data_IF_015578196120
#
_entry.id   IF_015578196120
#
_cell.length_a   1.000
_cell.length_b   1.000
_cell.length_c   1.000
_cell.angle_alpha   90.00
_cell.angle_beta   90.00
_cell.angle_gamma   90.00
#
_symmetry.space_group_name_H-M   'P 1'
#
loop_
_entity.id
_entity.type
_entity.pdbx_description
1 polymer ?
#
# COMPACT_ATOMS: atom_id res chain seq x y z
N UNK A 1 -34.28 -21.90 -11.94
CA UNK A 1 -33.67 -23.46 -11.74
C UNK A 1 -32.44 -23.64 -12.01
N UNK A 2 -31.98 -22.60 -13.43
CA UNK A 2 -30.58 -23.08 -13.73
C UNK A 2 -29.26 -22.90 -13.06
N UNK A 3 -29.29 -21.93 -11.91
CA UNK A 3 -28.22 -21.69 -11.67
C UNK A 3 -27.82 -22.83 -10.78
N UNK A 4 -28.58 -22.93 -9.55
CA UNK A 4 -28.76 -24.24 -8.77
C UNK A 4 -28.19 -25.69 -9.38
N UNK A 5 -28.79 -25.75 -10.45
CA UNK A 5 -28.21 -26.93 -11.40
C UNK A 5 -26.73 -26.96 -11.22
N UNK A 6 -26.28 -25.51 -12.38
CA UNK A 6 -25.10 -25.63 -12.36
C UNK A 6 -24.34 -25.45 -11.15
N UNK A 7 -24.69 -25.31 -9.70
CA UNK A 7 -23.46 -25.25 -8.73
C UNK A 7 -23.87 -26.45 -8.54
N UNK A 8 -24.92 -27.41 -8.30
CA UNK A 8 -24.48 -28.93 -8.35
C UNK A 8 -23.97 -29.77 -9.43
N UNK A 9 -23.94 -29.50 -10.58
CA UNK A 9 -22.93 -29.73 -11.68
C UNK A 9 -21.54 -29.55 -11.27
N UNK A 10 -21.28 -28.28 -10.94
CA UNK A 10 -19.97 -28.20 -10.47
C UNK A 10 -19.41 -28.69 -8.70
N UNK A 11 -19.92 -28.60 -7.83
CA UNK A 11 -19.87 -29.49 -6.83
C UNK A 11 -19.71 -31.24 -6.98
N UNK A 12 -20.43 -31.92 -8.03
CA UNK A 12 -20.09 -32.85 -8.89
C UNK A 12 -19.13 -33.07 -9.19
N UNK A 13 -18.22 -31.99 -10.31
CA UNK A 13 -17.36 -32.85 -11.24
C UNK A 13 -16.31 -32.11 -10.45
N UNK A 14 -16.27 -31.46 -9.54
CA UNK A 14 -14.84 -30.87 -8.65
C UNK A 14 -15.34 -30.70 -7.56
N UNK A 15 -15.22 -31.60 -6.54
CA UNK A 15 -15.54 -31.86 -5.03
C UNK A 15 -14.98 -31.03 -4.61
N UNK A 16 -13.66 -31.21 -4.36
CA UNK A 16 -12.27 -30.52 -3.59
C UNK A 16 -12.60 -28.98 -3.65
N UNK A 17 -12.61 -28.32 -5.32
CA UNK A 17 -12.57 -26.55 -5.43
C UNK A 17 -13.88 -26.18 -5.41
N UNK A 18 -14.70 -26.83 -5.15
CA UNK A 18 -16.36 -26.33 -4.84
C UNK A 18 -16.46 -26.58 -3.27
N UNK A 19 -15.63 -27.60 -2.34
CA UNK A 19 -15.98 -27.39 -1.28
C UNK A 19 -15.08 -26.37 -0.44
N UNK A 20 -13.53 -25.88 -1.29
CA UNK A 20 -13.30 -25.01 -0.81
C UNK A 20 -13.93 -23.26 -1.04
N UNK A 21 -14.71 -22.95 -2.32
CA UNK A 21 -15.23 -22.25 -2.71
C UNK A 21 -16.43 -21.94 -1.88
N UNK A 22 -17.49 -23.28 -1.61
CA UNK A 22 -18.08 -22.74 -0.10
C UNK A 22 -17.35 -22.25 1.40
N UNK A 23 -16.92 -22.75 1.76
CA UNK A 23 -16.01 -22.58 2.72
C UNK A 23 -15.19 -21.30 2.91
N UNK A 24 -15.07 -20.63 1.60
CA UNK A 24 -14.75 -19.21 1.08
C UNK A 24 -15.71 -18.69 1.13
N UNK A 25 -17.01 -18.75 0.42
CA UNK A 25 -18.21 -18.06 0.70
C UNK A 25 -19.18 -18.07 1.89
N UNK A 26 -19.13 -19.15 2.83
CA UNK A 26 -19.61 -19.37 4.41
C UNK A 26 -18.73 -18.26 4.84
N UNK A 27 -17.13 -17.80 4.95
CA UNK A 27 -16.34 -17.17 5.62
C UNK A 27 -16.44 -16.23 5.62
N UNK A 28 -16.67 -15.93 4.06
CA UNK A 28 -16.89 -14.35 3.75
C UNK A 28 -18.18 -13.78 4.16
N UNK A 29 -19.46 -14.90 4.62
CA UNK A 29 -20.38 -14.49 5.02
C UNK A 29 -20.59 -14.23 6.75
N UNK A 30 -19.80 -15.01 7.26
CA UNK A 30 -19.38 -15.12 8.85
C UNK A 30 -18.35 -13.53 8.88
N UNK A 31 -17.39 -13.54 8.42
CA UNK A 31 -16.41 -12.26 8.52
C UNK A 31 -17.07 -11.21 8.35
N UNK A 32 -18.48 -10.71 7.51
CA UNK A 32 -19.17 -9.67 7.23
C UNK A 32 -19.94 -9.57 7.79
N UNK A 33 -20.54 -10.30 8.86
CA UNK A 33 -21.45 -10.59 9.27
C UNK A 33 -20.76 -10.50 11.13
N UNK A 34 -20.01 -10.95 11.13
CA UNK A 34 -19.06 -10.33 12.33
C UNK A 34 -18.68 -9.01 12.90
N UNK A 35 -17.84 -8.87 11.05
CA UNK A 35 -17.68 -7.34 10.84
C UNK A 35 -19.28 -6.16 11.02
N UNK A 36 -19.84 -6.92 10.72
CA UNK A 36 -21.24 -5.57 10.79
C UNK A 36 -21.94 -4.98 11.71
N UNK A 37 -21.65 -6.19 12.51
CA UNK A 37 -21.84 -6.48 14.43
C UNK A 37 -21.16 -5.81 15.00
N UNK A 38 -19.90 -5.43 15.12
CA UNK A 38 -18.40 -5.28 16.21
C UNK A 38 -17.79 -3.83 15.83
N UNK A 39 -18.26 -3.31 14.79
CA UNK A 39 -17.87 -1.97 14.86
C UNK A 39 -18.64 -0.84 14.57
N UNK A 40 -18.79 0.44 15.39
CA UNK A 40 -19.88 1.55 15.00
C UNK A 40 -19.06 2.43 14.48
N UNK A 41 -19.92 3.23 13.58
CA UNK A 41 -19.74 4.28 12.53
C UNK A 41 -18.59 5.57 13.31
N UNK A 42 -17.72 5.82 12.21
CA UNK A 42 -16.55 6.85 12.73
C UNK A 42 -15.11 6.55 13.79
N UNK A 43 -15.77 4.82 14.48
CA UNK A 43 -14.30 4.59 15.46
C UNK A 43 -13.53 3.87 14.29
N UNK A 44 -12.26 3.54 14.92
CA UNK A 44 -11.33 2.97 14.56
C UNK A 44 -10.92 1.33 14.98
N UNK A 45 -10.25 0.48 14.31
CA UNK A 45 -9.81 -0.66 15.03
C UNK A 45 -8.44 -0.39 14.78
N UNK A 46 -7.91 -0.66 16.54
CA UNK A 46 -6.18 -0.48 15.98
C UNK A 46 -5.76 -2.27 16.65
N UNK A 47 -5.29 -3.09 15.79
CA UNK A 47 -4.66 -4.20 15.75
C UNK A 47 -3.34 -4.21 15.52
N UNK A 48 -2.67 -5.00 16.39
CA UNK A 48 -1.22 -5.59 16.52
C UNK A 48 -0.08 -4.16 16.94
N UNK A 49 -0.67 -3.68 17.88
CA UNK A 49 0.15 -2.38 18.60
C UNK A 49 0.80 -2.76 19.87
N UNK A 50 2.27 -3.13 19.46
CA UNK A 50 2.63 -3.58 20.17
C UNK A 50 3.98 -2.38 20.28
N UNK A 51 3.37 -1.23 21.09
CA UNK A 51 4.32 -0.29 21.18
C UNK A 51 4.97 -0.23 22.36
N UNK A 52 6.12 0.35 22.25
CA UNK A 52 7.31 0.96 23.58
C UNK A 52 5.90 1.76 24.35
N UNK A 53 6.88 1.74 25.72
CA UNK A 53 6.45 2.89 26.84
C UNK A 53 6.56 3.94 26.66
N UNK A 54 7.71 4.49 26.17
CA UNK A 54 7.99 5.47 25.20
C UNK A 54 7.38 6.50 24.23
N UNK A 55 6.95 5.58 23.01
CA UNK A 55 6.22 5.83 21.76
C UNK A 55 4.55 6.10 22.54
N UNK A 56 4.03 5.41 23.54
CA UNK A 56 2.95 5.67 24.26
C UNK A 56 2.68 7.26 25.04
N UNK A 57 3.77 7.29 25.37
CA UNK A 57 3.99 9.03 26.38
C UNK A 57 4.20 9.51 25.29
N UNK A 58 5.03 9.20 24.10
CA UNK A 58 4.77 10.47 23.57
C UNK A 58 3.78 10.73 22.27
N UNK A 59 2.94 9.99 22.53
CA UNK A 59 1.92 9.67 21.05
C UNK A 59 2.43 9.66 19.83
N UNK A 60 3.55 8.96 19.39
CA UNK A 60 3.80 9.31 18.52
C UNK A 60 2.65 8.18 17.32
N UNK A 61 2.12 7.47 18.11
CA UNK A 61 1.72 6.39 16.74
C UNK A 61 0.08 7.20 16.99
N UNK A 62 -0.30 8.24 17.54
CA UNK A 62 -1.69 8.68 17.42
C UNK A 62 -1.12 10.17 16.27
N UNK A 63 0.01 10.73 16.26
CA UNK A 63 0.52 11.78 15.71
C UNK A 63 0.71 11.33 14.15
N UNK A 64 1.16 10.02 14.19
CA UNK A 64 1.43 9.46 12.76
C UNK A 64 0.68 9.31 12.07
N UNK A 65 -0.54 8.27 13.06
CA UNK A 65 -2.06 8.03 11.91
C UNK A 65 -2.81 9.46 11.77
N UNK A 66 -2.40 10.61 12.27
CA UNK A 66 -3.24 11.64 11.84
C UNK A 66 -2.14 12.37 10.84
N UNK A 67 -1.17 12.00 10.62
CA UNK A 67 -0.22 12.34 9.29
C UNK A 67 -0.55 11.57 8.39
N UNK A 68 -1.30 10.32 8.34
CA UNK A 68 -1.61 9.69 7.29
C UNK A 68 -2.78 9.94 6.15
N UNK A 69 -3.40 11.36 6.66
CA UNK A 69 -3.98 11.84 5.56
C UNK A 69 -3.66 12.26 4.87
N UNK A 70 -2.18 12.96 4.33
CA UNK A 70 -1.26 13.16 3.45
C UNK A 70 -1.16 12.39 2.74
N UNK A 71 -0.74 11.18 3.45
CA UNK A 71 -0.05 10.08 2.34
C UNK A 71 -1.67 9.49 1.62
N UNK A 72 -2.44 9.54 2.09
CA UNK A 72 -3.81 8.72 1.64
C UNK A 72 -4.05 9.72 0.63
N UNK A 73 -3.95 11.33 0.95
CA UNK A 73 -3.82 12.44 -0.54
C UNK A 73 -3.42 12.15 -1.45
N UNK A 74 -1.80 11.98 -1.07
CA UNK A 74 -0.90 11.59 -2.41
C UNK A 74 -0.95 10.55 -2.97
N UNK A 75 -1.95 9.33 -2.42
CA UNK A 75 -1.84 8.09 -2.72
C UNK A 75 -3.28 8.18 -3.95
N UNK A 76 -3.85 9.64 -3.47
CA UNK A 76 -5.18 9.41 -4.51
C UNK A 76 -4.47 10.41 -5.73
N UNK A 77 -3.87 11.31 -5.58
CA UNK A 77 -2.61 12.39 -6.54
C UNK A 77 -2.14 11.42 -7.44
N UNK A 78 -1.46 10.69 -6.79
CA UNK A 78 -0.47 9.17 -8.20
C UNK A 78 -0.90 9.17 -9.31
N UNK A 79 -2.47 8.88 -8.74
CA UNK A 79 -3.61 8.47 -10.07
C UNK A 79 -3.63 9.53 -11.31
N UNK A 80 -3.58 10.84 -10.83
CA UNK A 80 -3.86 11.72 -11.82
C UNK A 80 -2.44 12.16 -12.42
N UNK A 81 -1.44 11.60 -12.24
CA UNK A 81 -0.18 12.19 -12.46
C UNK A 81 -0.35 11.70 -14.15
N UNK A 82 0.22 12.32 -15.04
CA UNK A 82 -0.05 11.91 -16.47
C UNK A 82 1.08 10.88 -16.92
N UNK A 83 0.58 10.08 -17.42
CA UNK A 83 0.85 8.81 -17.77
C UNK A 83 -0.05 8.07 -19.05
N UNK A 84 1.07 8.32 -19.73
CA UNK A 84 0.36 7.24 -21.56
C UNK A 84 -0.92 7.38 -21.65
N UNK A 85 -1.47 8.75 -21.15
CA UNK A 85 -3.26 8.61 -21.30
C UNK A 85 -4.35 8.09 -20.52
N UNK A 86 -3.70 7.29 -19.05
CA UNK A 86 -4.48 7.07 -18.25
C UNK A 86 -4.42 6.90 -16.96
N UNK A 87 -4.46 8.87 -17.11
CA UNK A 87 -4.38 9.40 -15.85
C UNK A 87 -5.83 9.64 -15.53
N UNK A 88 -6.34 9.54 -14.09
CA UNK A 88 -7.31 9.56 -13.70
C UNK A 88 -8.21 10.84 -13.69
N UNK A 89 -9.47 11.43 -14.59
CA UNK A 89 -9.78 12.52 -15.21
C UNK A 89 -10.88 12.90 -13.71
N UNK A 90 -11.36 11.91 -12.75
CA UNK A 90 -12.09 12.34 -12.11
C UNK A 90 -11.64 12.90 -10.44
N UNK A 91 -12.07 14.09 -10.32
CA UNK A 91 -11.99 14.81 -9.02
C UNK A 91 -12.25 14.18 -7.98
N UNK A 92 -11.56 14.47 -6.86
CA UNK A 92 -12.27 13.72 -5.58
C UNK A 92 -12.87 14.52 -4.78
N UNK A 93 -14.07 14.19 -4.24
CA UNK A 93 -15.24 14.93 -3.78
C UNK A 93 -15.01 15.82 -2.72
N UNK A 94 -13.49 16.15 -2.34
CA UNK A 94 -12.98 16.83 -1.37
C UNK A 94 -12.12 17.92 -2.03
N UNK A 95 -11.05 18.35 -1.45
CA UNK A 95 -9.93 19.45 -2.18
C UNK A 95 -8.98 18.88 -1.66
N UNK A 96 -8.53 17.53 -2.09
CA UNK A 96 -6.96 17.01 -1.70
C UNK A 96 -6.10 18.20 -2.11
N UNK A 97 -5.69 19.34 -2.87
CA UNK A 97 -4.49 20.17 -2.56
C UNK A 97 -4.58 20.84 -1.57
N UNK A 98 -5.90 21.00 -0.84
CA UNK A 98 -5.71 21.70 0.52
C UNK A 98 -5.26 20.74 1.84
N UNK A 99 -5.72 19.31 1.63
CA UNK A 99 -5.02 19.12 2.31
C UNK A 99 -3.67 18.50 1.97
N UNK A 100 -2.81 19.06 1.01
CA UNK A 100 -1.35 18.72 0.60
C UNK A 100 -0.81 19.57 0.39
N UNK A 101 -1.03 21.41 0.83
CA UNK A 101 -1.01 22.33 0.87
C UNK A 101 0.57 22.87 1.41
N UNK A 102 0.83 22.09 2.45
CA UNK A 102 2.11 21.79 2.91
C UNK A 102 3.01 20.95 2.18
N UNK A 103 2.38 20.40 1.15
CA UNK A 103 3.52 19.19 0.18
C UNK A 103 3.82 19.74 -0.97
N UNK A 104 4.80 19.93 -1.49
CA UNK A 104 5.48 20.39 -3.02
C UNK A 104 5.45 18.73 -3.72
N UNK A 105 4.90 18.30 -4.53
CA UNK A 105 5.47 17.70 -5.97
C UNK A 105 6.79 18.28 -6.46
N UNK A 106 8.11 17.29 -6.27
CA UNK A 106 8.91 16.71 -7.09
C UNK A 106 8.76 16.90 -8.74
N UNK A 107 9.01 17.44 -9.79
CA UNK A 107 9.16 16.95 -10.88
C UNK A 107 9.63 15.60 -11.19
N UNK A 108 8.87 14.75 -12.39
CA UNK A 108 9.70 13.39 -12.41
C UNK A 108 11.06 13.56 -12.63
N UNK A 109 12.04 13.06 -12.19
CA UNK A 109 13.62 12.89 -12.11
C UNK A 109 13.86 12.34 -13.99
N UNK A 110 14.51 12.79 -14.62
CA UNK A 110 14.70 12.86 -15.98
C UNK A 110 15.77 11.43 -15.64
N UNK A 111 16.52 10.58 -14.83
CA UNK A 111 16.57 9.61 -14.57
C UNK A 111 15.77 8.48 -13.91
N UNK A 112 15.32 8.11 -15.35
CA UNK A 112 14.69 6.71 -15.02
C UNK A 112 15.61 5.49 -14.45
N UNK A 113 15.41 5.12 -13.46
CA UNK A 113 16.16 4.02 -12.73
C UNK A 113 16.41 3.05 -13.85
N UNK A 114 17.82 2.91 -14.07
CA UNK A 114 18.72 1.61 -14.90
C UNK A 114 17.87 0.28 -14.22
N UNK A 115 17.92 -0.40 -15.44
CA UNK A 115 17.10 -1.23 -14.94
C UNK A 115 17.83 -2.61 -13.87
N UNK A 116 16.43 -3.17 -13.80
CA UNK A 116 17.38 -3.90 -11.63
C UNK A 116 18.81 -4.34 -12.59
N UNK A 117 19.04 -4.51 -11.03
CA UNK A 117 21.04 -4.34 -11.33
C UNK A 117 21.09 -5.44 -11.95
N UNK A 118 21.76 -6.01 -12.55
CA UNK A 118 22.98 -7.15 -12.54
C UNK A 118 21.71 -8.16 -13.66
N UNK A 119 20.27 -8.32 -13.61
CA UNK A 119 19.43 -8.98 -15.03
C UNK A 119 19.65 -8.61 -16.31
N UNK A 120 19.13 -9.48 -17.46
CA UNK A 120 19.28 -9.23 -18.87
C UNK A 120 17.94 -9.87 -19.42
N UNK A 121 17.34 -10.26 -18.61
CA UNK A 121 15.83 -10.87 -18.96
C UNK A 121 14.82 -10.04 -19.67
N UNK A 122 13.64 -9.99 -19.96
CA UNK A 122 12.89 -8.66 -20.39
C UNK A 122 12.19 -8.64 -18.93
N UNK A 123 11.41 -7.87 -19.26
CA UNK A 123 10.35 -6.96 -17.68
C UNK A 123 9.37 -8.12 -18.29
N UNK A 124 8.80 -8.77 -17.18
CA UNK A 124 7.92 -9.65 -17.21
C UNK A 124 6.40 -8.94 -18.07
N UNK A 125 6.24 -10.37 -19.04
CA UNK A 125 4.68 -8.99 -20.20
C UNK A 125 3.67 -8.93 -19.46
N UNK A 126 3.59 -8.97 -18.81
CA UNK A 126 1.93 -8.69 -17.78
C UNK A 126 2.19 -7.55 -16.95
N UNK A 127 3.81 -7.26 -16.54
CA UNK A 127 3.21 -6.00 -15.96
C UNK A 127 3.78 -4.72 -16.57
N UNK A 128 2.66 -3.80 -15.91
CA UNK A 128 2.41 -2.36 -16.27
C UNK A 128 3.85 -1.65 -15.97
N UNK A 129 3.98 -0.53 -16.63
CA UNK A 129 4.69 0.88 -16.35
C UNK A 129 4.69 1.11 -14.59
N UNK A 130 5.62 1.01 -13.95
CA UNK A 130 5.49 1.63 -12.71
C UNK A 130 5.30 3.20 -12.49
N UNK A 131 4.31 3.58 -12.22
CA UNK A 131 3.75 5.23 -11.92
C UNK A 131 4.33 5.28 -10.44
N UNK A 132 5.22 6.36 -9.96
CA UNK A 132 5.03 6.95 -8.87
C UNK A 132 5.63 8.22 -8.43
N UNK A 133 4.77 9.34 -7.59
CA UNK A 133 5.47 10.40 -7.55
C UNK A 133 6.45 10.66 -6.05
N UNK A 134 7.16 11.84 -6.03
CA UNK A 134 7.96 12.29 -5.13
C UNK A 134 7.56 13.81 -4.26
N UNK A 135 7.32 13.64 -3.35
CA UNK A 135 6.44 14.98 -2.55
C UNK A 135 7.76 15.48 -1.29
N UNK A 136 7.73 16.56 -0.76
CA UNK A 136 8.29 17.34 0.35
C UNK A 136 7.70 17.83 0.85
N UNK A 137 7.87 18.13 2.28
CA UNK A 137 8.07 19.26 3.32
C UNK A 137 8.62 19.35 4.03
N UNK A 138 9.16 20.53 4.50
CA UNK A 138 9.49 21.06 5.85
C UNK A 138 8.85 20.99 6.49
N UNK A 139 9.24 19.87 7.74
CA UNK A 139 8.90 19.79 8.75
C UNK A 139 9.06 20.10 10.38
N UNK A 140 10.24 20.78 10.35
CA UNK A 140 10.41 21.58 11.40
C UNK A 140 11.68 22.47 10.62
N UNK A 141 12.19 23.13 11.97
CA UNK A 141 13.40 23.95 12.26
C UNK A 141 14.88 21.87 11.56
N UNK A 142 15.43 22.84 10.36
CA UNK A 142 16.31 21.58 10.16
C UNK A 142 16.22 20.03 9.87
N UNK A 143 14.80 19.81 9.31
CA UNK A 143 13.92 18.46 9.10
C UNK A 143 13.06 18.74 7.29
N UNK A 144 13.61 17.73 6.96
CA UNK A 144 12.80 17.80 5.91
C UNK A 144 11.88 16.00 5.59
N UNK A 145 10.58 16.25 5.07
CA UNK A 145 10.37 14.83 5.00
C UNK A 145 10.02 14.64 3.55
N UNK A 146 10.24 13.25 2.95
CA UNK A 146 9.90 13.16 1.41
C UNK A 146 9.45 11.58 1.43
N UNK A 147 8.47 11.74 0.77
CA UNK A 147 7.57 11.01 0.63
C UNK A 147 7.74 10.12 -0.70
N UNK A 148 8.04 9.21 -1.14
CA UNK A 148 8.30 8.77 -2.35
C UNK A 148 6.78 6.98 -2.04
N UNK A 149 5.60 8.12 -3.23
CA UNK A 149 4.53 7.58 -3.58
C UNK A 149 4.41 6.97 -4.48
N UNK A 150 3.53 5.40 -4.62
CA UNK A 150 3.21 4.05 -5.49
C UNK A 150 2.02 4.60 -5.99
N UNK A 151 1.49 4.53 -7.10
CA UNK A 151 0.61 4.17 -7.98
C UNK A 151 0.04 2.58 -7.71
N UNK A 152 -1.25 2.10 -7.64
CA UNK A 152 -1.33 0.66 -7.92
C UNK A 152 -2.00 1.00 -8.77
N UNK A 153 -2.62 -0.41 -9.59
CA UNK A 153 -3.81 -1.05 -10.76
C UNK A 153 -4.88 -0.35 -10.86
N UNK A 154 -5.42 0.30 -12.04
CA UNK A 154 -6.73 0.85 -12.40
C UNK A 154 -7.27 -0.14 -12.57
N UNK A 155 -7.18 -1.59 -12.74
CA UNK A 155 -8.32 -2.44 -13.25
C UNK A 155 -8.57 -3.43 -11.80
N UNK A 156 -9.43 -3.79 -11.42
CA UNK A 156 -9.45 -5.00 -10.32
C UNK A 156 -9.48 -6.38 -11.39
N UNK A 157 -9.68 -6.51 -12.70
CA UNK A 157 -9.07 -7.54 -13.67
C UNK A 157 -7.67 -8.18 -13.55
N UNK A 158 -6.86 -7.18 -13.39
CA UNK A 158 -5.36 -7.36 -13.32
C UNK A 158 -4.57 -7.71 -12.18
N UNK A 159 -5.73 -7.98 -10.95
CA UNK A 159 -5.26 -8.90 -10.08
C UNK A 159 -4.54 -10.19 -9.83
N UNK A 160 -4.42 -10.57 -11.05
CA UNK A 160 -3.70 -12.04 -11.42
C UNK A 160 -1.99 -11.71 -11.64
N UNK A 161 -1.39 -10.61 -12.06
CA UNK A 161 -0.42 -9.87 -11.42
C UNK A 161 -0.39 -9.54 -10.44
N UNK A 162 -0.86 -9.59 -9.38
CA UNK A 162 -0.46 -9.24 -7.65
C UNK A 162 0.04 -10.63 -7.29
N UNK A 163 -0.30 -11.63 -7.81
CA UNK A 163 -0.26 -13.23 -7.26
C UNK A 163 1.03 -13.60 -7.47
N UNK A 164 2.42 -12.52 -6.62
CA UNK A 164 3.88 -13.03 -7.11
C UNK A 164 3.82 -14.09 -6.57
N UNK A 165 3.88 -14.74 -5.09
CA UNK A 165 3.37 -15.95 -5.16
C UNK A 165 3.43 -17.48 -6.14
N UNK A 166 2.43 -17.40 -6.82
CA UNK A 166 1.77 -17.55 -8.37
C UNK A 166 2.93 -17.72 -9.00
N UNK A 167 2.99 -16.25 -9.71
CA UNK A 167 3.88 -16.28 -10.72
C UNK A 167 5.30 -16.15 -10.80
N UNK A 168 6.05 -16.29 -9.29
CA UNK A 168 7.64 -16.10 -9.36
C UNK A 168 7.87 -17.43 -9.55
N UNK A 169 7.31 -18.65 -9.55
CA UNK A 169 7.69 -19.82 -9.62
C UNK A 169 7.40 -20.27 -11.24
N UNK A 170 5.99 -19.27 -11.89
CA UNK A 170 5.92 -19.61 -13.39
C UNK A 170 6.83 -18.38 -13.88
N UNK A 171 7.16 -17.22 -13.97
CA UNK A 171 8.20 -16.36 -14.84
C UNK A 171 9.56 -16.46 -15.18
N UNK A 172 9.95 -15.84 -15.96
CA UNK A 172 11.35 -15.76 -16.39
C UNK A 172 11.23 -14.54 -16.84
N UNK A 173 11.41 -13.21 -15.86
CA UNK A 173 11.77 -12.58 -16.05
C UNK A 173 11.71 -11.24 -14.48
N UNK A 174 12.04 -9.92 -14.38
CA UNK A 174 11.35 -9.26 -13.46
C UNK A 174 9.88 -8.25 -13.61
N UNK A 175 10.01 -8.04 -12.34
CA UNK A 175 8.30 -7.64 -12.41
C UNK A 175 8.43 -6.05 -11.09
N UNK A 176 7.41 -5.44 -10.98
CA UNK A 176 7.35 -4.35 -10.17
C UNK A 176 7.89 -4.03 -9.38
N UNK A 177 7.99 -5.17 -8.50
CA UNK A 177 8.70 -5.14 -7.33
C UNK A 177 10.53 -5.12 -7.35
N UNK A 178 10.67 -5.72 -8.23
CA UNK A 178 12.25 -5.89 -8.42
C UNK A 178 12.86 -4.24 -8.65
N UNK A 179 11.66 -3.34 -10.16
CA UNK A 179 12.28 -2.19 -10.44
C UNK A 179 11.90 -1.28 -9.08
N UNK A 180 11.12 -1.63 -8.56
CA UNK A 180 10.41 -0.77 -6.98
C UNK A 180 11.85 -0.27 -6.29
N UNK A 181 12.41 -2.11 -6.04
CA UNK A 181 13.88 -1.90 -5.15
C UNK A 181 14.62 -1.22 -5.86
N UNK A 182 15.06 -1.05 -6.70
CA UNK A 182 16.37 -0.18 -7.76
C UNK A 182 15.68 1.03 -7.30
N UNK A 183 14.64 1.69 -7.66
CA UNK A 183 13.93 2.62 -7.90
C UNK A 183 14.34 3.45 -6.40
N UNK A 184 13.55 2.63 -5.23
CA UNK A 184 13.46 3.48 -3.77
C UNK A 184 14.99 3.62 -3.48
N UNK A 185 15.87 2.72 -3.83
CA UNK A 185 17.24 3.22 -3.45
C UNK A 185 17.82 4.47 -4.42
N UNK A 186 17.42 3.83 -5.47
CA UNK A 186 18.21 5.51 -6.55
C UNK A 186 17.47 6.69 -6.15
N UNK A 187 16.34 6.89 -5.64
CA UNK A 187 15.85 8.10 -5.63
C UNK A 187 16.12 8.22 -3.88
N UNK A 188 15.99 7.63 -3.01
CA UNK A 188 17.19 7.89 -1.35
C UNK A 188 18.25 8.37 -1.43
N UNK A 189 19.17 7.60 -2.68
CA UNK A 189 20.30 7.92 -2.75
C UNK A 189 20.80 8.96 -3.53
N UNK A 190 19.66 10.09 -4.19
CA UNK A 190 20.21 10.41 -5.34
C UNK A 190 19.00 12.19 -5.34
N UNK A 191 17.99 11.58 -4.65
CA UNK A 191 17.29 13.18 -4.62
C UNK A 191 17.84 14.13 -3.90
N UNK A 192 18.67 14.25 -3.14
CA UNK A 192 19.07 15.72 -2.06
C UNK A 192 20.54 15.96 -3.26
N UNK A 193 21.07 14.95 -4.53
CA UNK A 193 21.65 15.63 -5.10
C UNK A 193 21.32 16.17 -6.28
N UNK A 194 19.88 16.15 -6.72
CA UNK A 194 19.25 15.83 -8.04
C UNK A 194 18.45 17.14 -7.18
N UNK A 195 18.28 17.95 -6.29
CA UNK A 195 17.35 18.56 -5.61
C UNK A 195 17.93 19.39 -4.36
N UNK A 196 19.32 20.21 -4.59
CA UNK A 196 20.29 20.51 -3.74
C UNK A 196 19.11 21.70 -2.44
N UNK A 197 18.20 22.11 -2.99
CA UNK A 197 17.02 23.08 -2.48
C UNK A 197 16.60 22.07 -0.78
N UNK A 198 16.33 20.87 -0.92
CA UNK A 198 15.85 19.91 -0.02
C UNK A 198 16.98 19.86 1.02
N UNK A 199 18.65 20.01 0.53
CA UNK A 199 19.52 19.96 1.53
C UNK A 199 19.55 21.62 2.39
N UNK A 200 18.97 22.23 2.17
CA UNK A 200 18.92 23.70 2.80
C UNK A 200 17.88 23.52 3.84
N UNK A 201 16.83 22.42 3.76
CA UNK A 201 15.57 22.23 4.83
C UNK A 201 15.60 21.64 5.23
N UNK A 202 17.20 20.54 5.72
CA UNK A 202 17.64 19.97 6.70
C UNK A 202 17.95 18.46 6.74
N UNK A 203 17.91 17.51 7.74
CA UNK A 203 18.06 16.33 7.79
C UNK A 203 16.68 15.43 6.84
N UNK A 204 16.64 14.49 5.90
CA UNK A 204 15.44 13.90 5.27
C UNK A 204 15.11 12.66 6.00
N UNK A 205 13.39 12.66 6.25
CA UNK A 205 13.36 11.58 6.46
C UNK A 205 12.39 10.86 5.40
N UNK A 206 12.57 9.68 4.74
CA UNK A 206 12.29 9.01 3.91
C UNK A 206 11.01 8.67 4.49
N UNK A 207 10.00 8.53 3.73
CA UNK A 207 8.60 7.84 3.96
C UNK A 207 8.12 7.12 2.48
N UNK A 208 7.78 5.75 2.54
CA UNK A 208 7.07 5.11 0.99
C UNK A 208 5.53 5.22 1.60
N UNK A 209 4.70 5.23 0.63
CA UNK A 209 3.18 5.16 0.34
C UNK A 209 3.16 5.07 -0.70
N UNK A 210 1.65 4.10 -0.53
CA UNK A 210 0.35 3.75 -1.69
C UNK A 210 -0.61 3.15 -1.57
N UNK A 211 -1.40 2.81 -2.48
CA UNK A 211 -2.91 2.67 -2.12
C UNK A 211 -2.65 1.19 -3.04
N UNK A 212 -3.39 -0.11 -2.54
CA UNK A 212 -3.64 -1.11 -2.97
C UNK A 212 -2.43 -2.23 -3.99
N UNK A 213 -1.86 -1.99 -5.10
CA UNK A 213 -0.74 -2.56 -5.61
C UNK A 213 0.47 -1.52 -5.23
N UNK A 214 0.08 -0.55 -5.04
CA UNK A 214 1.38 0.88 -4.53
C UNK A 214 1.69 0.52 -2.80
N UNK A 215 0.57 0.18 -2.32
CA UNK A 215 0.82 -0.34 -1.05
C UNK A 215 1.39 -1.52 -0.55
N UNK A 216 1.65 -2.12 -1.34
CA UNK A 216 2.83 -3.65 -1.75
C UNK A 216 3.92 -2.80 -2.11
N UNK A 217 4.32 -2.41 -2.68
CA UNK A 217 5.25 -1.77 -3.75
C UNK A 217 5.69 -0.69 -2.55
N UNK A 218 5.15 0.46 -1.76
CA UNK A 218 6.06 1.39 -0.63
C UNK A 218 6.30 -0.04 0.06
N UNK A 219 5.64 -1.18 0.75
CA UNK A 219 6.50 -2.13 1.46
C UNK A 219 7.57 -2.67 1.52
N UNK A 220 7.38 -2.83 -0.38
CA UNK A 220 8.94 -3.55 -0.86
C UNK A 220 10.11 -1.97 -0.81
N UNK A 221 9.63 -1.50 -1.27
CA UNK A 221 10.73 0.20 -0.98
C UNK A 221 11.15 0.25 0.87
N UNK A 222 10.61 -0.10 1.14
CA UNK A 222 10.84 -0.22 2.90
C UNK A 222 11.37 -0.98 3.35
N UNK A 223 11.52 -2.16 2.63
CA UNK A 223 12.33 -3.21 2.70
C UNK A 223 13.49 -3.29 2.10
N UNK A 224 13.87 -2.50 1.60
CA UNK A 224 14.79 -2.41 0.15
C UNK A 224 16.16 -1.49 0.75
N UNK A 225 14.93 -0.25 0.92
CA UNK A 225 16.00 1.12 1.78
C UNK A 225 16.10 1.45 3.37
N UNK A 226 17.05 1.43 3.88
CA UNK A 226 17.19 1.49 5.53
C UNK A 226 16.86 2.60 5.50
N UNK A 227 16.93 3.74 4.99
CA UNK A 227 16.58 5.14 5.34
C UNK A 227 14.82 5.17 5.22
N UNK A 228 14.58 4.49 4.59
CA UNK A 228 12.80 4.92 4.84
C UNK A 228 12.44 3.86 5.72
N UNK A 229 12.28 4.99 6.79
CA UNK A 229 11.82 4.27 8.15
C UNK A 229 10.23 4.41 8.32
N UNK A 230 9.57 5.37 7.54
CA UNK A 230 7.82 4.88 7.76
C UNK A 230 7.40 4.50 6.54
N UNK A 231 6.32 3.76 6.49
CA UNK A 231 5.67 3.03 4.92
C UNK A 231 3.92 3.26 5.45
N UNK A 232 2.91 3.63 4.77
CA UNK A 232 1.87 3.64 4.78
C UNK A 232 1.23 2.98 3.58
N UNK A 233 0.12 2.01 3.49
CA UNK A 233 -0.24 0.86 3.07
C UNK A 233 -1.79 1.21 3.25
N UNK A 234 -2.12 1.99 1.81
CA UNK A 234 -3.70 2.29 2.00
C UNK A 234 -4.11 1.10 1.09
N UNK A 235 -5.36 0.33 2.11
CA UNK A 235 -5.76 -0.93 0.96
C UNK A 235 -4.92 -1.60 0.59
N UNK A 236 -3.91 -1.78 0.88
CA UNK A 236 -3.02 -2.77 0.46
C UNK A 236 -2.90 -4.26 -0.08
N UNK A 237 -2.83 -4.74 -1.09
CA UNK A 237 -2.48 -5.91 -1.07
C UNK A 237 -1.44 -7.09 -0.46
N UNK A 238 -1.89 -7.72 0.29
CA UNK A 238 -1.06 -8.63 1.25
C UNK A 238 0.22 -9.01 0.64
N UNK A 239 0.89 -9.13 -0.02
CA UNK A 239 1.42 -9.06 -0.86
C UNK A 239 3.15 -8.32 -0.81
N UNK A 240 3.54 -9.21 0.51
CA UNK A 240 4.41 -8.42 1.11
C UNK A 240 5.63 -8.97 0.60
N UNK A 241 6.81 -8.17 -0.32
CA UNK A 241 7.96 -8.55 -0.88
C UNK A 241 9.12 -8.61 0.57
N UNK A 242 8.47 -9.38 1.70
CA UNK A 242 8.93 -9.75 2.94
C UNK A 242 9.87 -10.27 2.62
N UNK A 243 9.57 -11.67 1.62
CA UNK A 243 10.56 -12.62 1.73
C UNK A 243 11.20 -12.46 0.33
N UNK A 244 11.43 -11.20 -0.46
CA UNK A 244 11.97 -11.00 -1.77
C UNK A 244 13.26 -10.15 -1.41
N UNK A 245 13.64 -10.14 -0.23
CA UNK A 245 14.95 -8.71 -0.10
C UNK A 245 15.91 -9.56 0.59
N UNK A 246 16.90 -9.82 -0.05
CA UNK A 246 18.03 -10.80 0.70
C UNK A 246 18.61 -10.28 2.01
N UNK A 247 18.81 -8.70 2.37
CA UNK A 247 18.85 -7.97 3.11
C UNK A 247 17.97 -7.21 4.43
N UNK A 248 16.90 -7.98 4.26
CA UNK A 248 15.67 -7.14 4.85
C UNK A 248 15.96 -6.95 6.13
N UNK A 249 16.99 -8.08 6.88
CA UNK A 249 17.20 -8.15 8.70
C UNK A 249 17.56 -6.63 8.83
N UNK A 250 18.46 -6.27 8.39
CA UNK A 250 19.37 -5.25 8.85
C UNK A 250 17.85 -3.55 8.65
N UNK A 251 17.45 -3.45 7.36
CA UNK A 251 16.39 -3.04 7.04
C UNK A 251 15.43 -2.47 7.97
N UNK A 252 14.83 -3.56 8.08
CA UNK A 252 13.54 -3.43 9.15
C UNK A 252 13.56 -2.87 10.34
N UNK A 253 14.80 -3.00 11.29
CA UNK A 253 15.15 -2.31 12.39
C UNK A 253 14.99 -0.92 12.42
N UNK A 254 14.29 0.07 13.32
CA UNK A 254 13.36 0.87 13.46
C UNK A 254 12.34 1.42 12.36
N UNK A 255 11.88 0.36 11.72
CA UNK A 255 10.95 0.72 10.34
C UNK A 255 9.29 0.29 11.16
N UNK A 256 8.08 1.19 10.75
CA UNK A 256 7.20 1.33 11.15
C UNK A 256 6.40 1.30 10.00
N UNK A 257 5.24 0.64 9.59
CA UNK A 257 4.45 -0.07 8.46
C UNK A 257 2.94 0.21 9.10
N UNK A 258 2.40 1.55 8.44
CA UNK A 258 1.28 2.08 8.90
C UNK A 258 0.17 1.08 7.83
N UNK A 259 -0.41 -0.01 7.61
CA UNK A 259 -1.55 -0.57 7.20
C UNK A 259 -2.88 -0.62 7.58
N UNK A 260 -3.17 0.84 6.17
CA UNK A 260 -4.93 1.39 7.15
C UNK A 260 -5.52 1.00 5.94
N UNK A 261 -6.99 0.26 6.57
CA UNK A 261 -7.59 0.05 5.62
C UNK A 261 -9.30 0.53 5.91
N UNK A 262 -9.84 0.19 4.68
CA UNK A 262 -11.31 0.81 5.14
C UNK A 262 -12.15 -0.71 4.97
N UNK A 263 -13.41 -0.23 6.27
CA UNK A 263 -14.13 -1.69 6.27
C UNK A 263 -15.31 -2.59 5.43
N UNK A 264 -15.23 -3.78 4.53
CA UNK A 264 -16.10 -3.95 3.85
C UNK A 264 -14.75 -4.15 2.32
N UNK A 265 -13.96 -3.60 2.44
CA UNK A 265 -13.06 -3.87 1.05
C UNK A 265 -12.98 -5.12 0.78
N UNK A 266 -12.88 -5.69 -0.10
CA UNK A 266 -12.69 -6.86 -0.76
C UNK A 266 -11.05 -7.26 -0.30
N UNK A 267 -10.13 -7.34 -0.22
CA UNK A 267 -8.98 -7.01 -0.11
C UNK A 267 -8.66 -7.29 1.69
N UNK A 268 -9.49 -6.81 2.41
CA UNK A 268 -9.87 -7.58 3.70
C UNK A 268 -9.59 -9.00 3.88
N UNK A 269 -10.31 -9.26 3.04
CA UNK A 269 -10.41 -10.82 2.31
C UNK A 269 -8.82 -11.85 2.39
N UNK A 270 -8.03 -11.02 1.63
CA UNK A 270 -7.05 -12.15 1.08
C UNK A 270 -6.08 -11.57 1.92
N UNK A 271 -6.09 -10.38 2.44
CA UNK A 271 -5.47 -10.10 3.84
C UNK A 271 -5.66 -10.99 5.10
N UNK A 272 -6.81 -11.35 5.31
CA UNK A 272 -6.91 -12.30 6.31
C UNK A 272 -6.68 -13.34 5.94
N UNK A 273 -7.05 -14.37 4.80
CA UNK A 273 -6.55 -15.38 4.41
C UNK A 273 -4.59 -15.54 3.77
N UNK A 274 -3.76 -14.02 4.12
CA UNK A 274 -2.38 -14.33 3.77
C UNK A 274 -1.91 -14.03 4.98
N UNK A 275 -2.74 -13.65 5.95
CA UNK A 275 -2.27 -13.85 7.82
C UNK A 275 -2.43 -14.98 8.27
N UNK A 276 -2.88 -16.04 7.48
CA UNK A 276 -3.25 -17.32 7.73
C UNK A 276 -1.83 -18.48 7.23
N UNK A 277 -1.43 -18.18 5.79
CA UNK A 277 -0.31 -18.70 5.53
C UNK A 277 0.95 -18.01 5.43
N UNK A 278 1.27 -17.09 5.85
CA UNK A 278 2.57 -15.78 6.15
C UNK A 278 2.09 -15.17 7.56
N UNK A 279 2.50 -16.02 8.94
CA UNK A 279 2.31 -14.89 9.87
C UNK A 279 3.10 -14.36 10.03
N UNK A 280 2.89 -12.47 9.84
CA UNK A 280 4.13 -11.64 10.27
C UNK A 280 3.78 -11.25 11.51
N UNK A 281 4.72 -12.57 12.63
CA UNK A 281 4.98 -11.68 13.54
C UNK A 281 6.24 -11.38 13.79
N UNK A 282 6.87 -10.43 13.52
CA UNK A 282 7.88 -9.83 14.15
C UNK A 282 7.75 -8.35 14.48
N UNK A 283 9.07 -8.67 15.58
CA UNK A 283 8.89 -7.29 16.58
C UNK A 283 9.77 -5.75 15.61
N UNK A 284 10.38 -6.40 14.52
CA UNK A 284 11.21 -5.57 13.81
C UNK A 284 10.36 -5.70 11.87
N UNK A 285 10.02 -5.41 11.44
CA UNK A 285 9.40 -3.85 11.56
C UNK A 285 8.28 -3.82 12.43
N UNK A 286 7.84 -2.79 12.86
CA UNK A 286 6.86 -2.54 14.02
C UNK A 286 5.44 -2.33 12.93
N UNK A 287 4.98 -3.02 12.83
CA UNK A 287 3.31 -3.24 12.24
C UNK A 287 1.99 -2.70 12.80
N UNK A 288 1.53 -1.35 12.13
CA UNK A 288 0.43 -0.89 12.77
C UNK A 288 -0.58 -0.91 12.10
N UNK A 289 -1.90 -1.65 12.29
CA UNK A 289 -2.88 -2.27 11.21
C UNK A 289 -3.94 -0.98 12.05
N UNK A 290 -4.14 -0.16 11.19
CA UNK A 290 -5.72 0.64 11.74
C UNK A 290 -6.68 0.22 10.40
N UNK A 291 -8.13 -0.13 11.36
CA UNK A 291 -9.11 -0.02 10.35
C UNK A 291 -10.46 0.81 10.57
N UNK A 292 -10.25 1.90 9.36
CA UNK A 292 -11.58 3.18 9.94
C UNK A 292 -12.94 2.00 8.86
N UNK A 293 -14.02 2.82 9.76
CA UNK A 293 -15.29 2.62 9.28
C UNK A 293 -15.94 4.19 9.17
N UNK A 294 -15.82 4.87 7.36
CA UNK A 294 -16.48 5.80 7.18
C UNK A 294 -17.46 5.71 6.45
N UNK A 295 -18.16 4.20 6.14
CA UNK A 295 -19.07 4.25 5.08
C UNK A 295 -20.38 3.33 5.55
N UNK A 296 -21.47 4.04 4.69
CA UNK A 296 -22.47 3.24 4.86
C UNK A 296 -23.04 2.33 3.40
N UNK A 297 -22.27 2.39 2.80
CA UNK A 297 -22.64 2.17 1.36
C UNK A 297 -21.95 1.01 0.80
N UNK A 298 -21.72 0.30 -0.18
CA UNK A 298 -21.55 -1.02 -1.08
C UNK A 298 -19.98 -1.21 -1.19
N UNK A 299 -19.75 -2.19 -1.03
CA UNK A 299 -18.22 -3.21 -1.14
C UNK A 299 -17.76 -2.26 -2.61
N UNK A 300 -17.98 -1.92 -3.77
CA UNK A 300 -16.85 -1.46 -4.48
C UNK A 300 -16.59 0.32 -4.42
N UNK A 301 -17.56 0.69 -4.02
CA UNK A 301 -17.20 2.65 -3.50
C UNK A 301 -16.23 2.27 -2.31
N UNK A 302 -16.00 1.34 -1.24
CA UNK A 302 -15.46 1.37 0.12
C UNK A 302 -13.71 1.02 -0.50
N UNK A 303 -13.40 0.68 -1.82
CA UNK A 303 -12.03 0.92 -2.06
C UNK A 303 -11.46 2.19 -2.76
N UNK A 304 -12.03 3.10 -3.32
CA UNK A 304 -11.53 4.41 -3.35
C UNK A 304 -10.57 4.98 -2.60
N UNK A 305 -9.27 5.33 -3.05
CA UNK A 305 -8.68 5.92 -2.18
C UNK A 305 -8.71 7.30 -2.03
N UNK A 306 -9.83 8.05 -2.75
CA UNK A 306 -10.41 9.28 -2.66
C UNK A 306 -10.68 9.23 -1.79
N UNK A 307 -11.94 8.96 -1.40
CA UNK A 307 -12.97 8.69 -0.13
C UNK A 307 -11.98 8.24 1.06
N UNK A 308 -10.97 7.46 1.11
CA UNK A 308 -10.62 7.38 2.47
C UNK A 308 -9.29 8.95 2.58
N UNK A 309 -8.93 9.05 1.79
CA UNK A 309 -8.75 10.65 2.04
C UNK A 309 -8.84 11.31 2.06
N UNK A 310 -10.50 11.87 2.13
CA UNK A 310 -11.12 13.16 2.11
C UNK A 310 -11.80 12.31 3.91
N UNK A 311 -12.23 10.93 4.06
CA UNK A 311 -12.54 11.12 5.53
C UNK A 311 -11.33 11.32 6.31
N UNK A 312 -10.36 11.10 6.23
CA UNK A 312 -8.92 11.07 6.71
C UNK A 312 -8.97 12.47 6.60
N UNK A 313 -9.00 13.08 6.20
CA UNK A 313 -8.46 14.88 5.80
C UNK A 313 -9.93 15.36 6.29
N UNK A 314 -10.95 15.10 6.54
CA UNK A 314 -11.93 15.95 8.04
C UNK A 314 -11.82 16.16 9.15
N UNK A 315 -10.99 15.48 10.10
CA UNK A 315 -11.03 14.89 11.10
C UNK A 315 -9.91 16.34 11.36
#
# INVERSE_FOLDING_TARGET
MGLFRAILAAIQNHPYQSAFLLVAILWLLGVRTYNILTLEKGYSRIAGLLESVDDLKNGTTASELYDAKYFAAMSAEVYRLPHNGDAKTEQSACNLGEILSDWTLLPPSDTDPARPDGNDRDQARWDGQLVYGVWYRSAGPEKVQIALVFRGTHTWGDWWSNARWITQHLSSGWDQYDLTRSLASHVVNNVLSDHPELQALGEPEFIAAGHSLGGGLAQQAGYANSRIKRVYSFNGSSVTGFYDVPDRDQTKIGMRIYRIGERGEVLSLLRTFMKIIYPVVEKNPKIVEATYNFGTLGLVTQHSIDDLACALGSQ
#
